data_IF_934502554588
#
_entry.id   IF_934502554588
#
_cell.length_a   1.000
_cell.length_b   1.000
_cell.length_c   1.000
_cell.angle_alpha   90.00
_cell.angle_beta   90.00
_cell.angle_gamma   90.00
#
_symmetry.space_group_name_H-M   'P 1'
#
loop_
_entity.id
_entity.type
_entity.pdbx_description
1 polymer ?
#
# COMPACT_ATOMS: atom_id res chain seq x y z
N UNK A 1 0.57 1.22 -19.27
CA UNK A 1 1.23 0.15 -18.29
C UNK A 1 2.51 0.79 -17.34
N UNK A 2 2.19 1.68 -16.10
CA UNK A 2 3.07 1.71 -15.10
C UNK A 2 3.95 0.32 -14.77
N UNK A 3 5.35 0.20 -15.16
CA UNK A 3 6.01 -0.90 -15.03
C UNK A 3 5.85 -1.18 -13.65
N UNK A 4 6.05 -2.65 -12.89
CA UNK A 4 6.05 -2.72 -11.84
C UNK A 4 7.44 -2.22 -11.12
N UNK A 5 7.00 -1.93 -9.82
CA UNK A 5 8.34 -1.07 -8.87
C UNK A 5 7.80 -0.21 -8.14
N UNK A 6 8.99 -0.07 -7.41
CA UNK A 6 8.62 1.35 -6.18
C UNK A 6 8.01 2.40 -6.33
N UNK A 7 6.19 2.73 -6.06
CA UNK A 7 6.23 4.11 -6.41
C UNK A 7 7.07 5.42 -5.58
N UNK A 8 6.24 6.17 -6.11
CA UNK A 8 6.57 7.31 -5.34
C UNK A 8 5.89 8.45 -4.59
N UNK A 9 6.30 8.87 -3.22
CA UNK A 9 4.71 9.71 -2.56
C UNK A 9 4.19 10.15 -3.62
N UNK A 10 4.39 10.79 -4.61
CA UNK A 10 3.90 11.65 -5.67
C UNK A 10 2.84 10.79 -6.65
N UNK A 11 3.27 9.57 -6.93
CA UNK A 11 2.29 8.84 -7.45
C UNK A 11 0.67 8.88 -6.84
N UNK A 12 0.38 8.83 -5.43
CA UNK A 12 -0.19 9.23 -4.98
C UNK A 12 -1.22 10.35 -4.55
N UNK A 13 -2.61 10.38 -4.55
CA UNK A 13 -3.55 11.73 -4.10
C UNK A 13 -3.20 11.73 -2.83
N UNK A 14 -3.37 12.93 -2.46
CA UNK A 14 -3.29 14.20 -0.92
C UNK A 14 -4.14 13.13 -0.11
N UNK A 15 -3.90 12.35 1.07
CA UNK A 15 -4.62 11.89 2.33
C UNK A 15 -4.45 10.48 2.28
N UNK A 16 -3.67 10.03 1.11
CA UNK A 16 -3.11 8.44 1.09
C UNK A 16 -3.16 7.99 2.10
N UNK A 17 -2.95 7.35 3.17
CA UNK A 17 -2.83 6.31 4.39
C UNK A 17 -2.25 5.28 3.58
N UNK A 18 -0.93 4.98 4.48
CA UNK A 18 -0.25 3.91 4.04
C UNK A 18 -0.02 2.66 5.21
N UNK A 19 -0.11 1.34 4.96
CA UNK A 19 -0.61 0.77 5.92
C UNK A 19 0.20 -0.71 5.39
N UNK A 20 0.65 -1.11 6.67
CA UNK A 20 1.35 -2.27 6.61
C UNK A 20 0.49 -3.47 7.01
N UNK A 21 -0.14 -4.09 6.83
CA UNK A 21 -0.78 -5.59 7.16
C UNK A 21 0.43 -6.82 7.10
N UNK A 22 0.24 -7.51 8.67
CA UNK A 22 0.73 -8.42 8.77
C UNK A 22 2.10 -7.67 9.01
N UNK A 23 3.21 -8.35 8.65
CA UNK A 23 5.22 -7.44 8.46
C UNK A 23 5.25 -7.51 6.93
N UNK A 24 4.70 -7.62 6.08
CA UNK A 24 5.24 -7.56 4.61
C UNK A 24 4.47 -7.58 3.62
N UNK A 25 3.29 -7.39 4.11
CA UNK A 25 1.76 -6.73 2.89
C UNK A 25 1.65 -5.33 2.47
N UNK A 26 2.16 -4.25 1.57
CA UNK A 26 2.21 -2.94 1.65
C UNK A 26 0.62 -2.51 1.02
N UNK A 27 -0.05 -1.98 2.25
CA UNK A 27 -1.43 -1.22 1.34
C UNK A 27 -1.63 0.51 1.79
N UNK A 28 -2.27 0.48 0.38
CA UNK A 28 -2.55 1.64 0.41
C UNK A 28 -4.10 2.13 0.18
N UNK A 29 -4.51 2.92 1.14
CA UNK A 29 -5.99 3.32 1.48
C UNK A 29 -6.03 4.33 0.33
N UNK A 30 -6.09 4.84 -0.47
CA UNK A 30 -6.19 6.28 -1.69
C UNK A 30 -7.89 6.42 -1.70
N UNK A 31 -7.80 7.88 -1.71
CA UNK A 31 -9.40 8.52 -1.47
C UNK A 31 -9.78 8.56 -2.87
N UNK A 32 -10.44 8.52 -3.37
CA UNK A 32 -10.91 8.64 -4.76
C UNK A 32 -12.08 9.14 -5.15
N UNK A 33 -12.71 10.59 -5.67
CA UNK A 33 -13.72 10.76 -6.05
C UNK A 33 -14.74 10.66 -4.60
N UNK A 34 -14.29 11.01 -3.37
CA UNK A 34 -14.98 11.17 -2.32
C UNK A 34 -15.64 9.41 -1.75
N UNK A 35 -14.87 8.78 -2.26
CA UNK A 35 -14.61 6.97 -1.86
C UNK A 35 -13.30 7.25 -2.01
N UNK A 36 -13.20 5.80 -0.66
CA UNK A 36 -11.96 5.32 -0.11
C UNK A 36 -11.63 3.65 -1.37
N UNK A 37 -10.29 3.95 -2.08
CA UNK A 37 -9.80 2.37 -2.52
C UNK A 37 -8.84 1.96 -1.90
N UNK A 38 -8.73 0.49 -1.94
CA UNK A 38 -7.76 -0.47 -0.57
C UNK A 38 -6.79 -0.96 -2.08
N UNK A 39 -5.39 -0.39 -2.13
CA UNK A 39 -4.76 -1.09 -3.10
C UNK A 39 -3.29 -1.98 -2.77
N UNK A 40 -3.33 -2.88 -2.24
CA UNK A 40 -2.09 -4.14 -2.68
C UNK A 40 -0.83 -3.53 -3.08
N UNK A 41 0.08 -3.41 -2.64
CA UNK A 41 1.55 -3.24 -3.78
C UNK A 41 2.48 -4.14 -3.52
N UNK A 42 2.46 -5.60 -3.06
CA UNK A 42 3.01 -6.13 -2.85
C UNK A 42 3.25 -6.69 -4.32
N UNK A 43 4.83 -7.09 -5.17
CA UNK A 43 5.23 -6.83 -6.17
C UNK A 43 5.32 -5.58 -7.19
N UNK A 44 5.23 -4.34 -6.83
CA UNK A 44 5.57 -2.88 -7.32
C UNK A 44 4.18 -2.81 -8.11
N UNK A 45 2.99 -3.17 -8.11
CA UNK A 45 2.07 -2.87 -8.85
C UNK A 45 0.72 -3.01 -8.06
N UNK A 46 -0.06 -1.75 -7.79
CA UNK A 46 -1.52 -1.74 -7.42
C UNK A 46 -2.67 -3.28 -7.84
N UNK A 47 -2.91 -3.86 -6.90
CA UNK A 47 -4.06 -4.68 -6.72
C UNK A 47 -5.24 -4.25 -6.34
N UNK A 48 -6.49 -4.31 -6.41
CA UNK A 48 -7.54 -3.97 -5.45
C UNK A 48 -7.54 -5.04 -4.48
N UNK A 49 -7.48 -4.49 -3.07
CA UNK A 49 -7.61 -5.26 -1.89
C UNK A 49 -8.74 -5.29 -1.34
N UNK A 50 -9.46 -6.50 -0.86
CA UNK A 50 -10.50 -6.82 -0.61
C UNK A 50 -10.04 -6.32 1.41
N UNK A 51 -11.01 -5.05 2.21
CA UNK A 51 -10.80 -4.82 3.51
C UNK A 51 -11.34 -5.80 4.13
N UNK A 52 -12.36 -6.77 4.02
CA UNK A 52 -13.10 -7.36 4.78
C UNK A 52 -11.95 -8.63 5.45
N UNK A 53 -10.48 -8.27 5.13
CA UNK A 53 -9.75 -9.61 5.57
C UNK A 53 -8.93 -8.75 6.24
N UNK A 54 -9.26 -7.48 7.01
CA UNK A 54 -8.38 -6.41 7.73
C UNK A 54 -9.12 -6.83 9.19
N UNK A 55 -8.08 -7.06 10.26
CA UNK A 55 -8.41 -7.12 11.42
C UNK A 55 -7.99 -6.03 12.07
N UNK A 56 -8.72 -5.66 13.53
CA UNK A 56 -7.81 -4.52 14.19
C UNK A 56 -6.80 -5.00 15.15
N UNK A 57 -6.01 -6.44 14.96
CA UNK A 57 -4.89 -6.89 14.90
C UNK A 57 -3.57 -6.73 14.20
N UNK A 58 -4.16 -7.16 12.79
CA UNK A 58 -3.42 -8.10 11.52
C UNK A 58 -2.64 -6.30 10.57
N UNK A 59 -2.82 -5.17 11.06
CA UNK A 59 -2.60 -3.85 10.34
C UNK A 59 -2.65 -2.95 11.31
N UNK A 60 -1.31 -2.01 10.82
CA UNK A 60 -0.89 -0.57 11.53
C UNK A 60 -0.70 0.44 9.77
N UNK A 61 -0.85 1.76 10.63
CA UNK A 61 -0.62 2.91 9.75
C UNK A 61 1.25 2.77 9.78
N UNK A 62 1.85 2.70 8.55
CA UNK A 62 3.40 2.89 8.03
C UNK A 62 3.62 4.03 9.13
N UNK A 63 5.03 4.11 9.64
CA UNK A 63 5.19 5.33 10.55
C UNK A 63 5.69 6.53 9.41
N UNK A 64 5.91 5.89 8.10
CA UNK A 64 6.45 6.56 7.26
C UNK A 64 6.24 5.99 5.84
N UNK A 65 6.07 6.68 4.76
CA UNK A 65 5.85 6.59 3.48
C UNK A 65 7.39 5.84 3.08
N UNK A 66 8.45 5.80 3.51
CA UNK A 66 9.76 5.11 2.94
C UNK A 66 9.47 3.97 3.72
N UNK A 67 9.01 3.65 5.10
CA UNK A 67 9.08 2.21 5.48
C UNK A 67 7.99 1.71 4.55
N UNK A 68 7.10 1.74 4.32
CA UNK A 68 5.55 1.74 3.38
C UNK A 68 6.93 1.15 2.04
N UNK A 69 7.34 2.08 1.56
CA UNK A 69 7.80 2.08 0.18
C UNK A 69 9.20 1.05 0.32
N UNK A 70 9.72 0.41 1.09
CA UNK A 70 10.78 -0.62 1.55
C UNK A 70 9.95 -1.82 1.62
N UNK A 71 8.65 -2.24 2.36
CA UNK A 71 8.12 -3.53 2.05
C UNK A 71 7.74 -3.75 0.76
N UNK A 72 7.16 -2.82 0.03
CA UNK A 72 6.98 -2.85 -1.87
C UNK A 72 8.54 -2.82 -2.30
N UNK A 73 9.77 -2.38 -2.10
CA UNK A 73 10.85 -3.24 -2.39
C UNK A 73 11.21 -4.56 -2.42
N UNK A 74 11.20 -4.85 -1.01
CA UNK A 74 11.39 -6.19 -0.61
C UNK A 74 10.73 -7.30 -1.13
N UNK A 75 9.66 -6.62 -1.79
CA UNK A 75 8.67 -7.93 -2.40
C UNK A 75 8.83 -8.08 -3.71
N UNK A 76 9.46 -7.73 -4.27
CA UNK A 76 10.56 -7.40 -5.44
C UNK A 76 11.08 -8.18 -5.39
N UNK A 77 12.15 -8.75 -4.47
CA UNK A 77 13.29 -9.30 -4.61
C UNK A 77 13.05 -10.77 -4.46
N UNK A 78 11.74 -11.03 -4.45
CA UNK A 78 11.32 -12.51 -3.71
C UNK A 78 11.45 -13.64 -4.93
#
# INVERSE_FOLDING_TARGET
>A
MKSAGVPALADFPPGTEFIIKEFDLPLAKVPVDGKVEWHNWFGGAPQRYDVTRLRVDNNWPADSFEQWARVVADSLRG
#
